data_IF_154714552080
#
_entry.id   IF_154714552080
#
_cell.length_a   1.000
_cell.length_b   1.000
_cell.length_c   1.000
_cell.angle_alpha   90.00
_cell.angle_beta   90.00
_cell.angle_gamma   90.00
#
_symmetry.space_group_name_H-M   'P 1'
#
loop_
_entity.id
_entity.type
_entity.pdbx_description
1 polymer ?
#
# COMPACT_ATOMS: atom_id res chain seq x y z
N UNK A 1 -19.31 -8.83 69.45
CA UNK A 1 -19.15 -8.77 68.24
C UNK A 1 -19.98 -9.67 67.36
N UNK A 2 -20.64 -8.84 66.25
CA UNK A 2 -21.20 -8.87 65.29
C UNK A 2 -21.02 -9.16 64.30
N UNK A 3 -21.30 -10.83 64.05
CA UNK A 3 -20.27 -11.74 62.98
C UNK A 3 -21.03 -11.68 61.69
N UNK A 4 -20.92 -11.23 60.95
CA UNK A 4 -20.98 -11.14 59.25
C UNK A 4 -21.99 -12.16 58.67
N UNK A 5 -22.94 -12.19 58.28
CA UNK A 5 -23.61 -13.29 57.69
C UNK A 5 -23.21 -13.77 56.40
N UNK A 6 -23.06 -14.94 56.19
CA UNK A 6 -23.29 -15.38 54.75
C UNK A 6 -23.02 -14.78 53.45
N UNK A 7 -24.37 -13.68 53.57
CA UNK A 7 -24.25 -12.99 52.63
C UNK A 7 -24.16 -12.02 52.36
N UNK A 8 -23.64 -10.59 53.58
CA UNK A 8 -23.06 -10.23 53.36
C UNK A 8 -21.50 -10.22 52.85
N UNK A 9 -20.24 -11.16 53.33
CA UNK A 9 -19.45 -11.96 52.94
C UNK A 9 -19.40 -11.83 51.51
N UNK A 10 -20.61 -12.36 50.97
CA UNK A 10 -20.91 -13.33 49.28
C UNK A 10 -20.63 -11.58 49.19
N UNK A 11 -21.66 -10.55 48.95
CA UNK A 11 -22.27 -9.10 48.76
C UNK A 11 -20.57 -8.37 48.63
N UNK A 12 -19.52 -8.64 50.35
CA UNK A 12 -18.21 -8.04 49.89
C UNK A 12 -17.42 -8.39 48.84
N UNK A 13 -17.40 -9.71 49.00
CA UNK A 13 -16.31 -10.07 47.98
C UNK A 13 -16.54 -9.70 46.43
N UNK A 14 -18.04 -10.03 45.85
CA UNK A 14 -18.60 -9.33 44.54
C UNK A 14 -18.12 -7.99 44.53
N UNK A 15 -18.11 -6.97 45.59
CA UNK A 15 -17.92 -5.56 45.30
C UNK A 15 -16.53 -5.41 45.38
N UNK A 16 -15.25 -6.63 46.31
CA UNK A 16 -14.13 -5.96 46.36
C UNK A 16 -13.43 -6.83 45.01
N UNK A 17 -14.16 -8.13 44.10
CA UNK A 17 -14.16 -8.44 42.99
C UNK A 17 -14.80 -7.14 41.26
N UNK A 18 -15.01 -6.40 41.82
CA UNK A 18 -15.67 -5.34 41.05
C UNK A 18 -14.87 -4.33 41.06
N UNK A 19 -14.62 -3.87 42.26
CA UNK A 19 -12.96 -2.72 42.37
C UNK A 19 -11.90 -2.96 41.74
N UNK A 20 -11.94 -4.37 41.79
CA UNK A 20 -10.13 -4.56 41.32
C UNK A 20 -10.34 -4.67 40.01
N UNK A 21 -11.77 -5.60 39.10
CA UNK A 21 -11.63 -5.29 37.86
C UNK A 21 -12.12 -3.89 37.04
N UNK A 22 -12.71 -3.25 38.10
CA UNK A 22 -12.98 -2.01 37.75
C UNK A 22 -10.93 -0.52 37.74
N UNK A 23 -10.66 -1.19 38.84
CA UNK A 23 -9.17 -0.50 38.59
C UNK A 23 -8.28 -1.43 37.59
N UNK A 24 -8.24 -2.05 36.67
CA UNK A 24 -7.64 -2.55 35.95
C UNK A 24 -8.42 -2.35 34.48
N UNK A 25 -9.69 -2.17 34.50
CA UNK A 25 -9.98 -1.46 33.34
C UNK A 25 -9.70 0.24 33.40
N UNK A 26 -9.48 0.90 34.62
CA UNK A 26 -9.01 2.16 34.77
C UNK A 26 -7.23 2.62 34.45
N UNK A 27 -6.76 1.26 34.69
CA UNK A 27 -5.02 1.17 34.11
C UNK A 27 -4.66 0.95 32.69
N UNK A 28 -5.80 0.22 32.46
CA UNK A 28 -5.38 -0.10 30.90
C UNK A 28 -6.00 1.25 30.17
N UNK A 29 -6.87 1.67 30.05
CA UNK A 29 -7.33 3.14 29.99
C UNK A 29 -6.25 3.88 30.19
N UNK A 30 -5.78 4.22 31.20
CA UNK A 30 -4.76 5.40 31.47
C UNK A 30 -3.55 4.85 30.44
N UNK A 31 -3.03 3.48 30.54
CA UNK A 31 -1.87 3.12 29.74
C UNK A 31 -2.17 3.60 28.24
N UNK A 32 -3.05 3.08 27.57
CA UNK A 32 -3.77 3.60 26.18
C UNK A 32 -3.85 4.94 26.36
N UNK A 33 -4.45 6.17 26.88
CA UNK A 33 -4.25 7.23 26.95
C UNK A 33 -2.57 7.60 26.65
N UNK A 34 -1.65 7.33 27.23
CA UNK A 34 -0.52 7.34 27.67
C UNK A 34 0.02 7.22 26.64
N UNK A 35 0.40 6.01 26.25
CA UNK A 35 0.64 5.61 24.60
C UNK A 35 0.36 6.34 23.64
N UNK A 36 -1.18 6.87 22.90
CA UNK A 36 -1.67 7.48 22.28
C UNK A 36 -1.09 8.98 22.38
N UNK A 37 -0.70 9.37 23.39
CA UNK A 37 -0.13 10.97 23.61
C UNK A 37 1.37 10.63 23.65
N UNK A 38 2.18 9.89 24.01
CA UNK A 38 3.72 9.60 23.64
C UNK A 38 3.75 9.28 21.94
N UNK A 39 2.74 8.68 21.38
CA UNK A 39 2.93 8.69 20.15
C UNK A 39 3.01 9.98 19.06
N UNK A 40 1.60 10.70 19.41
CA UNK A 40 1.46 12.34 19.34
C UNK A 40 2.47 12.79 19.98
N UNK A 41 3.13 13.51 20.66
CA UNK A 41 4.57 13.95 21.14
C UNK A 41 5.23 13.12 20.00
N UNK A 42 5.86 12.36 19.91
CA UNK A 42 7.41 11.73 19.46
C UNK A 42 7.12 12.16 18.15
N UNK A 43 5.89 11.99 17.27
CA UNK A 43 5.63 12.50 15.68
C UNK A 43 5.21 13.54 15.28
N UNK A 44 5.37 14.94 16.49
CA UNK A 44 5.56 16.38 16.80
C UNK A 44 7.03 16.79 16.76
N UNK A 45 7.68 15.81 17.47
CA UNK A 45 9.29 16.04 17.80
C UNK A 45 10.07 15.46 16.65
N UNK A 46 9.76 14.21 15.95
CA UNK A 46 10.35 13.94 14.56
C UNK A 46 10.42 15.04 13.50
N UNK A 47 11.77 15.24 13.16
CA UNK A 47 11.93 15.52 11.85
C UNK A 47 10.93 15.26 10.29
N UNK A 48 10.67 16.11 9.91
CA UNK A 48 9.76 15.20 8.31
C UNK A 48 10.77 14.68 7.47
N UNK A 49 10.17 13.99 6.92
CA UNK A 49 11.52 12.86 6.11
C UNK A 49 11.05 13.59 4.56
N UNK A 50 11.63 13.97 3.49
CA UNK A 50 11.19 14.28 2.35
C UNK A 50 11.20 13.42 1.47
N UNK A 51 12.02 12.32 1.16
CA UNK A 51 12.15 11.50 0.65
C UNK A 51 12.04 9.90 0.78
N UNK A 52 10.94 9.57 0.57
CA UNK A 52 11.15 7.57 0.80
C UNK A 52 11.86 7.21 -0.13
N UNK A 53 12.66 6.34 0.46
CA UNK A 53 13.82 5.25 -0.28
C UNK A 53 13.02 4.18 -1.02
N UNK A 54 12.46 3.65 0.83
CA UNK A 54 11.73 2.13 -0.23
C UNK A 54 10.01 2.49 -0.99
N UNK A 55 10.03 3.72 -1.04
CA UNK A 55 8.62 3.54 -1.87
C UNK A 55 9.29 4.72 -3.34
N UNK A 56 10.71 5.27 -3.84
CA UNK A 56 10.96 5.87 -4.11
C UNK A 56 10.25 7.44 -4.62
N UNK A 57 10.04 7.97 -4.02
CA UNK A 57 9.12 9.02 -3.90
C UNK A 57 9.34 10.32 -3.04
N UNK A 58 8.64 11.35 -3.27
CA UNK A 58 8.44 12.23 -2.47
C UNK A 58 7.61 12.40 -1.03
N UNK A 59 8.05 12.49 0.02
CA UNK A 59 6.71 12.64 1.27
C UNK A 59 6.07 13.85 1.05
N UNK A 60 4.81 13.14 1.49
CA UNK A 60 3.98 14.84 1.77
C UNK A 60 4.29 15.64 3.11
N UNK A 61 4.51 16.93 2.66
CA UNK A 61 4.87 17.80 3.36
C UNK A 61 3.89 18.86 4.05
N UNK A 62 4.40 19.16 5.25
CA UNK A 62 2.81 19.81 6.17
C UNK A 62 2.27 21.25 5.28
N UNK A 63 1.11 21.26 5.32
CA UNK A 63 0.07 21.82 4.17
C UNK A 63 0.19 23.43 5.25
N UNK A 64 0.07 23.94 4.29
CA UNK A 64 0.00 25.40 4.75
C UNK A 64 -1.50 25.24 5.00
N UNK A 65 -1.54 26.57 6.04
CA UNK A 65 -3.48 26.53 6.58
C UNK A 65 -3.79 28.01 6.03
N UNK A 66 -4.83 27.28 5.04
CA UNK A 66 -5.52 27.94 4.18
C UNK A 66 -6.75 28.25 4.45
N UNK A 67 -7.82 29.12 5.02
CA UNK A 67 -9.15 29.04 5.04
C UNK A 67 -9.94 28.65 4.09
N UNK A 68 -9.59 28.66 2.80
CA UNK A 68 -10.16 28.00 1.77
C UNK A 68 -10.41 27.07 1.31
N UNK A 69 -9.20 26.43 1.98
CA UNK A 69 -8.65 25.34 2.24
C UNK A 69 -9.72 24.13 3.30
N UNK A 70 -9.39 24.88 4.22
CA UNK A 70 -10.53 24.45 5.57
C UNK A 70 -12.23 24.46 4.95
N UNK A 71 -12.17 25.86 4.24
CA UNK A 71 -13.82 24.96 4.10
C UNK A 71 -14.39 24.20 3.20
N UNK A 72 -12.97 23.78 2.18
CA UNK A 72 -13.57 23.07 1.03
C UNK A 72 -13.07 21.12 1.83
N UNK A 73 -12.75 21.20 2.41
CA UNK A 73 -12.11 19.87 3.09
C UNK A 73 -10.47 19.56 3.14
N UNK A 74 -9.99 20.28 1.25
CA UNK A 74 -8.61 20.00 0.82
C UNK A 74 -7.65 19.68 2.24
N UNK A 75 -7.77 21.09 3.26
CA UNK A 75 -6.12 20.79 4.02
C UNK A 75 -6.40 19.84 4.82
N UNK A 76 -7.87 19.08 5.25
CA UNK A 76 -7.46 18.02 5.95
C UNK A 76 -7.15 16.90 5.24
N UNK A 77 -7.48 16.21 3.68
CA UNK A 77 -7.08 15.14 2.79
C UNK A 77 -5.39 15.65 3.17
N UNK A 78 -5.05 16.67 2.75
CA UNK A 78 -3.78 17.13 2.58
C UNK A 78 -2.86 16.70 4.18
N UNK A 79 -3.54 17.42 5.07
CA UNK A 79 -3.06 16.88 6.33
C UNK A 79 -2.88 15.45 6.88
N UNK A 80 -4.20 14.63 6.91
CA UNK A 80 -4.27 13.43 6.83
C UNK A 80 -3.68 12.71 6.14
N UNK A 81 -2.77 12.59 4.65
CA UNK A 81 -1.75 12.64 3.51
C UNK A 81 -0.47 12.76 4.54
N UNK A 82 -0.36 14.01 4.86
CA UNK A 82 1.59 14.46 5.65
C UNK A 82 1.21 13.60 6.96
N UNK A 83 0.61 13.24 8.05
CA UNK A 83 0.55 12.62 9.01
C UNK A 83 0.75 10.95 8.64
N UNK A 84 -0.31 10.68 7.79
CA UNK A 84 0.24 9.54 7.20
C UNK A 84 1.62 8.98 6.57
N UNK A 85 2.20 10.18 6.29
CA UNK A 85 3.60 9.91 5.60
C UNK A 85 4.83 9.82 6.79
N UNK A 86 4.23 11.28 7.49
CA UNK A 86 5.45 11.47 8.30
C UNK A 86 5.36 10.57 9.83
N UNK A 87 4.13 9.85 9.78
CA UNK A 87 3.71 8.72 11.26
C UNK A 87 5.28 8.67 11.67
N UNK A 88 5.23 8.12 12.70
CA UNK A 88 6.70 7.82 13.38
C UNK A 88 6.45 6.09 13.36
N UNK A 89 7.77 5.52 12.96
CA UNK A 89 7.90 4.21 12.69
C UNK A 89 7.12 3.50 12.05
N UNK A 90 6.36 4.45 10.79
CA UNK A 90 5.46 3.99 9.57
C UNK A 90 5.73 2.97 9.13
N UNK A 91 7.01 2.56 8.41
CA UNK A 91 7.80 1.24 7.62
C UNK A 91 7.38 0.17 8.76
N UNK A 92 7.87 0.31 10.07
CA UNK A 92 7.83 -0.36 10.82
C UNK A 92 6.61 -1.18 11.27
N UNK A 93 5.35 0.21 11.12
CA UNK A 93 4.15 -0.25 10.87
C UNK A 93 3.45 -1.16 10.12
N UNK A 94 3.69 -0.44 8.82
CA UNK A 94 3.94 -1.74 7.26
C UNK A 94 3.84 -2.96 7.64
N UNK A 95 5.12 -3.23 7.73
CA UNK A 95 6.20 -4.69 7.61
C UNK A 95 5.66 -5.01 9.06
N UNK A 96 4.79 -4.58 9.89
CA UNK A 96 4.18 -5.67 10.79
C UNK A 96 2.83 -6.12 10.68
N UNK A 97 2.23 -4.76 9.98
CA UNK A 97 0.43 -5.38 9.14
C UNK A 97 0.86 -6.32 8.24
N UNK A 98 1.99 -6.02 7.24
CA UNK A 98 1.97 -7.26 6.46
C UNK A 98 2.39 -8.71 6.64
N UNK A 99 3.49 -8.71 7.88
CA UNK A 99 3.84 -9.98 8.55
C UNK A 99 2.31 -10.19 9.14
N UNK A 100 1.55 -9.93 10.03
CA UNK A 100 0.58 -10.38 10.41
C UNK A 100 -0.55 -10.90 9.61
N UNK A 101 -0.53 -9.95 8.11
CA UNK A 101 -1.54 -10.32 7.14
C UNK A 101 -0.95 -11.76 6.82
N UNK A 102 0.39 -12.52 6.20
CA UNK A 102 0.85 -12.68 6.02
C UNK A 102 0.79 -14.17 7.25
N UNK A 103 0.93 -14.09 8.16
CA UNK A 103 0.81 -14.90 9.66
C UNK A 103 -0.59 -15.22 9.69
N UNK A 104 -1.92 -14.21 9.20
CA UNK A 104 -3.02 -14.99 9.31
C UNK A 104 -3.38 -15.61 7.44
N UNK A 105 -2.43 -15.99 7.17
CA UNK A 105 -2.91 -17.08 5.75
C UNK A 105 -3.62 -16.05 3.97
N UNK A 106 -3.32 -14.54 4.91
CA UNK A 106 -3.45 -13.88 3.80
C UNK A 106 -2.72 -13.53 2.60
N UNK A 107 -3.25 -13.68 1.12
CA UNK A 107 -2.09 -13.44 -0.01
C UNK A 107 -2.58 -12.70 -0.62
N UNK A 108 -2.94 -11.38 -0.47
CA UNK A 108 -3.18 -10.15 -0.84
C UNK A 108 -3.66 -9.08 0.34
N UNK A 109 -2.61 -7.67 0.61
CA UNK A 109 -3.52 -6.76 1.02
C UNK A 109 -3.33 -5.29 0.06
N UNK A 110 -4.39 -4.89 0.25
CA UNK A 110 -4.76 -3.75 -0.72
C UNK A 110 -4.19 -3.28 -1.86
N UNK A 111 -4.58 -5.05 -2.66
CA UNK A 111 -3.89 -4.68 -3.99
C UNK A 111 -2.73 -5.00 -4.27
N UNK A 112 -2.22 -5.74 -2.95
CA UNK A 112 -0.55 -5.67 -3.13
C UNK A 112 -0.56 -7.50 -2.95
N UNK A 113 -0.11 -8.32 -3.89
CA UNK A 113 -0.19 -9.67 -3.31
C UNK A 113 1.38 -10.04 -2.47
N UNK A 114 1.26 -10.77 -1.30
CA UNK A 114 2.13 -11.17 -0.30
C UNK A 114 3.01 -12.46 -0.94
N UNK A 115 4.04 -12.13 -1.93
CA UNK A 115 4.67 -13.28 -2.46
C UNK A 115 5.63 -14.14 -1.76
N UNK A 116 6.12 -14.95 -2.29
CA UNK A 116 7.63 -15.66 -1.74
C UNK A 116 8.69 -15.15 -1.54
N UNK A 117 9.14 -15.10 -0.51
CA UNK A 117 10.96 -14.63 -0.56
C UNK A 117 11.12 -13.28 -0.55
N UNK A 118 10.38 -12.36 0.24
CA UNK A 118 9.93 -11.60 0.01
C UNK A 118 9.17 -10.59 -0.41
N UNK A 119 8.88 -11.20 -1.65
CA UNK A 119 8.27 -10.35 -2.72
C UNK A 119 6.67 -9.51 -2.62
N UNK A 120 6.50 -8.45 -2.72
CA UNK A 120 5.26 -7.73 -2.63
C UNK A 120 5.06 -6.80 -4.18
N UNK A 121 3.96 -7.77 -4.82
CA UNK A 121 3.84 -7.12 -6.24
C UNK A 121 2.46 -6.90 -6.37
N UNK A 122 2.57 -5.45 -7.09
CA UNK A 122 1.07 -4.53 -7.24
C UNK A 122 0.36 -6.05 -8.29
N UNK A 123 -1.07 -5.93 -8.08
CA UNK A 123 -2.05 -6.19 -8.16
C UNK A 123 -2.42 -5.16 -9.86
N UNK A 124 -2.39 -5.28 -10.90
CA UNK A 124 -2.96 -5.11 -12.08
C UNK A 124 -4.32 -4.73 -12.19
N UNK A 125 -5.30 -3.80 -12.20
CA UNK A 125 -6.08 -3.45 -12.07
C UNK A 125 -6.77 -3.46 -13.74
N UNK A 126 -8.03 -2.81 -13.88
CA UNK A 126 -8.47 -3.31 -15.32
C UNK A 126 -7.77 -1.57 -15.80
N UNK A 127 -7.65 -1.01 -16.63
CA UNK A 127 -7.27 0.04 -17.27
C UNK A 127 -8.51 0.80 -17.67
N UNK A 128 -8.95 1.91 -17.93
CA UNK A 128 -9.76 2.50 -18.03
C UNK A 128 -9.88 2.64 -19.65
N UNK A 129 -10.79 2.14 -20.09
CA UNK A 129 -11.22 2.25 -21.50
C UNK A 129 -11.00 3.50 -22.47
N UNK A 130 -11.26 4.15 -22.03
CA UNK A 130 -11.31 5.87 -22.08
C UNK A 130 -10.30 6.57 -22.49
N UNK A 131 -9.48 6.50 -21.14
CA UNK A 131 -7.88 7.03 -21.04
C UNK A 131 -6.78 6.12 -22.39
N UNK A 132 -7.16 4.83 -21.99
CA UNK A 132 -6.53 3.73 -23.06
C UNK A 132 -6.27 4.14 -24.28
N UNK A 133 -7.71 4.10 -25.05
CA UNK A 133 -8.13 4.20 -26.51
C UNK A 133 -7.51 5.84 -27.25
N UNK A 134 -7.74 6.64 -25.76
CA UNK A 134 -7.12 8.22 -26.27
C UNK A 134 -5.98 8.39 -26.21
N UNK A 135 -5.14 7.52 -25.06
CA UNK A 135 -3.80 7.43 -25.30
C UNK A 135 -3.26 6.71 -26.31
N UNK A 136 -3.05 5.67 -26.50
CA UNK A 136 -2.56 4.50 -27.74
C UNK A 136 -3.15 5.65 -29.24
N UNK A 137 -4.33 6.51 -29.36
CA UNK A 137 -4.89 7.26 -30.51
C UNK A 137 -3.74 8.32 -30.76
N UNK A 138 -3.70 9.08 -29.43
CA UNK A 138 -2.36 9.77 -29.73
C UNK A 138 -1.13 9.99 -30.15
N UNK A 139 -0.94 8.26 -29.29
CA UNK A 139 0.73 7.59 -29.92
C UNK A 139 0.75 7.46 -30.91
N UNK A 140 -0.41 6.73 -31.57
CA UNK A 140 -0.24 6.87 -33.07
C UNK A 140 -0.01 8.01 -33.73
N UNK A 141 -1.02 8.95 -33.35
CA UNK A 141 -1.23 9.82 -34.37
C UNK A 141 0.00 10.60 -34.27
N UNK A 142 0.80 10.86 -33.25
CA UNK A 142 2.36 11.08 -33.00
C UNK A 142 3.40 10.60 -33.99
N UNK A 143 3.20 9.36 -34.26
CA UNK A 143 3.92 8.28 -35.00
C UNK A 143 3.20 8.55 -36.67
N UNK A 144 2.00 8.71 -37.02
CA UNK A 144 1.59 9.16 -38.36
C UNK A 144 2.40 10.60 -38.68
N UNK A 145 2.64 11.36 -38.05
CA UNK A 145 2.85 12.87 -38.06
C UNK A 145 4.31 12.66 -38.65
N UNK A 146 5.04 11.98 -37.93
CA UNK A 146 6.18 11.89 -37.31
C UNK A 146 7.58 10.41 -38.31
N UNK A 147 6.79 10.59 -39.57
CA UNK A 147 7.37 9.03 -40.52
C UNK A 147 8.60 8.90 -40.58
N UNK A 148 9.30 10.58 -40.59
CA UNK A 148 10.97 10.80 -40.61
C UNK A 148 11.91 9.97 -39.13
N UNK A 149 10.85 9.64 -37.92
CA UNK A 149 11.24 9.32 -37.19
C UNK A 149 11.12 7.44 -36.90
N UNK A 150 11.89 7.30 -36.11
CA UNK A 150 12.05 5.83 -35.70
C UNK A 150 11.29 5.85 -34.00
N UNK A 151 9.81 5.56 -34.61
CA UNK A 151 8.92 5.59 -33.21
C UNK A 151 8.98 4.13 -32.56
N UNK A 152 9.59 4.12 -31.27
CA UNK A 152 9.80 2.51 -31.32
C UNK A 152 8.56 2.67 -29.52
N UNK A 153 7.82 2.17 -29.23
CA UNK A 153 6.91 2.02 -28.04
C UNK A 153 7.08 0.17 -27.40
N UNK A 154 7.36 0.08 -26.08
CA UNK A 154 7.30 -0.95 -25.24
C UNK A 154 6.07 -0.57 -23.79
N UNK A 155 5.66 -1.64 -23.94
CA UNK A 155 4.93 -2.35 -22.51
C UNK A 155 5.49 -3.03 -21.58
N UNK A 156 6.18 -2.99 -20.43
CA UNK A 156 6.64 -3.68 -19.91
C UNK A 156 5.48 -4.24 -18.69
N UNK A 157 5.45 -5.96 -18.54
CA UNK A 157 4.47 -6.42 -17.82
C UNK A 157 5.08 -6.46 -16.34
N UNK A 158 4.22 -6.36 -14.70
CA UNK A 158 4.68 -6.22 -13.93
C UNK A 158 5.33 -7.41 -13.35
N UNK A 159 5.82 -7.74 -11.62
CA UNK A 159 6.39 -8.49 -11.56
C UNK A 159 5.30 -9.72 -10.79
N UNK A 160 4.07 -8.88 -11.05
CA UNK A 160 2.90 -10.28 -10.33
C UNK A 160 3.01 -11.32 -11.50
N UNK A 161 3.14 -10.94 -12.89
CA UNK A 161 3.30 -11.83 -14.21
C UNK A 161 4.35 -12.47 -14.85
N UNK A 162 5.61 -11.45 -14.39
CA UNK A 162 6.56 -12.11 -14.88
C UNK A 162 7.37 -13.39 -13.19
N UNK A 163 6.96 -13.08 -12.29
CA UNK A 163 7.34 -14.10 -11.53
C UNK A 163 6.70 -14.88 -11.07
N UNK A 164 5.76 -15.57 -11.41
CA UNK A 164 4.68 -16.71 -11.55
C UNK A 164 5.31 -17.82 -10.30
N UNK A 165 6.59 -17.88 -10.43
CA UNK A 165 7.33 -18.85 -8.97
C UNK A 165 7.02 -18.14 -7.75
N UNK A 166 7.44 -16.82 -7.72
CA UNK A 166 7.21 -15.67 -6.49
C UNK A 166 5.29 -15.86 -5.93
N UNK A 167 4.50 -15.81 -7.10
CA UNK A 167 2.99 -15.12 -6.70
C UNK A 167 2.45 -16.86 -5.87
N UNK A 168 1.75 -16.16 -4.83
CA UNK A 168 1.10 -16.88 -3.76
C UNK A 168 0.34 -18.04 -4.54
N UNK A 169 0.02 -19.04 -4.35
CA UNK A 169 -1.00 -20.55 -4.53
C UNK A 169 -2.20 -19.69 -5.22
N UNK A 170 -2.36 -20.14 -6.65
CA UNK A 170 -4.08 -19.31 -6.70
C UNK A 170 -4.51 -18.14 -6.72
N UNK A 171 -3.02 -17.57 -7.03
CA UNK A 171 -3.39 -15.40 -7.00
C UNK A 171 -4.27 -15.72 -8.23
N UNK A 172 -5.28 -14.64 -8.32
CA UNK A 172 -5.15 -14.31 -9.99
C UNK A 172 -5.06 -13.45 -10.56
N UNK A 173 -3.79 -13.55 -11.37
CA UNK A 173 -3.03 -12.95 -12.14
C UNK A 173 -3.70 -12.29 -13.31
N UNK A 174 -4.04 -11.12 -13.74
CA UNK A 174 -4.55 -11.16 -14.81
C UNK A 174 -3.22 -11.21 -16.31
N UNK A 175 -3.99 -11.39 -17.75
CA UNK A 175 -2.97 -12.21 -18.18
C UNK A 175 -2.37 -10.84 -19.03
N UNK A 176 -1.05 -10.31 -19.09
CA UNK A 176 -0.75 -9.14 -19.19
C UNK A 176 0.04 -9.35 -20.75
N UNK A 177 -0.19 -10.21 -21.15
CA UNK A 177 0.33 -10.45 -22.79
C UNK A 177 -0.82 -10.73 -23.59
N UNK A 178 -1.54 -11.06 -23.10
CA UNK A 178 -3.64 -10.76 -23.68
C UNK A 178 -3.59 -9.37 -23.69
N UNK A 179 -3.11 -8.12 -22.71
CA UNK A 179 -3.39 -6.82 -22.38
C UNK A 179 -2.42 -6.04 -24.04
N UNK A 180 -0.99 -6.57 -24.00
CA UNK A 180 0.02 -6.54 -24.39
C UNK A 180 -0.11 -6.50 -26.47
N UNK A 181 -0.99 -7.32 -26.71
CA UNK A 181 -1.43 -7.91 -27.96
C UNK A 181 -2.48 -6.96 -28.30
N UNK A 182 -2.98 -6.54 -27.55
CA UNK A 182 -4.66 -5.90 -27.37
C UNK A 182 -3.66 -4.60 -28.44
N UNK A 183 -2.84 -4.02 -27.49
CA UNK A 183 -2.57 -2.54 -27.44
C UNK A 183 -1.55 -2.99 -28.82
N UNK A 184 -0.79 -3.70 -28.91
CA UNK A 184 -0.24 -3.92 -30.63
C UNK A 184 -1.43 -3.89 -31.87
N UNK A 185 -2.25 -4.72 -31.49
CA UNK A 185 -3.34 -4.87 -32.62
C UNK A 185 -3.64 -2.83 -32.90
N UNK A 186 -3.91 -2.53 -31.82
CA UNK A 186 -4.82 -1.06 -31.55
C UNK A 186 -3.60 0.32 -32.48
N UNK A 187 -2.19 0.01 -31.88
CA UNK A 187 -1.34 0.60 -32.83
C UNK A 187 -0.99 0.55 -33.96
N UNK A 188 -1.37 -0.84 -34.32
CA UNK A 188 -1.25 -1.19 -35.40
C UNK A 188 0.65 -1.51 -36.13
N UNK A 189 0.66 -1.19 -37.53
CA UNK A 189 2.02 -0.35 -37.75
C UNK A 189 2.15 0.38 -38.07
N UNK A 190 1.69 1.44 -37.08
CA UNK A 190 2.47 3.14 -36.96
C UNK A 190 3.65 3.34 -36.26
N UNK A 191 4.03 2.59 -35.31
CA UNK A 191 5.45 2.03 -34.65
C UNK A 191 5.74 0.94 -34.42
N UNK A 192 6.88 0.79 -34.31
CA UNK A 192 7.41 -0.29 -33.88
C UNK A 192 7.21 -0.79 -32.19
N UNK A 193 6.43 -1.49 -32.01
CA UNK A 193 5.79 -2.11 -30.71
C UNK A 193 6.85 -3.49 -30.40
N UNK A 194 7.80 -3.06 -28.91
CA UNK A 194 9.07 -4.14 -28.88
C UNK A 194 8.51 -4.56 -27.52
N UNK A 195 7.91 -6.24 -27.88
CA UNK A 195 7.34 -6.92 -26.44
C UNK A 195 8.61 -7.35 -26.26
N UNK A 196 8.67 -7.11 -24.94
CA UNK A 196 9.92 -8.11 -24.09
C UNK A 196 9.25 -9.33 -23.10
N UNK A 197 8.23 -9.40 -22.76
CA UNK A 197 7.43 -10.20 -21.98
C UNK A 197 8.31 -11.48 -22.32
N UNK A 198 8.74 -12.15 -23.34
CA UNK A 198 9.24 -13.59 -23.00
C UNK A 198 10.38 -12.94 -22.63
N UNK A 199 11.15 -12.45 -23.25
CA UNK A 199 12.47 -11.70 -22.36
C UNK A 199 12.99 -11.48 -20.77
N UNK A 200 11.79 -11.21 -20.50
CA UNK A 200 11.84 -11.08 -19.37
C UNK A 200 11.18 -12.15 -18.46
N UNK A 201 10.50 -12.96 -19.01
CA UNK A 201 10.47 -14.26 -18.78
C UNK A 201 11.67 -15.68 -18.39
N UNK A 202 12.12 -15.26 -19.30
CA UNK A 202 13.62 -15.86 -19.62
C UNK A 202 14.39 -15.92 -18.26
N UNK A 203 14.55 -14.23 -18.27
CA UNK A 203 15.48 -13.86 -17.39
C UNK A 203 14.63 -13.77 -15.96
N UNK A 204 13.92 -14.53 -15.76
CA UNK A 204 12.85 -14.25 -14.40
C UNK A 204 14.04 -14.99 -13.15
N UNK A 205 14.48 -15.86 -13.17
CA UNK A 205 15.22 -16.27 -11.93
C UNK A 205 16.90 -15.23 -11.54
N UNK A 206 16.71 -14.01 -12.67
CA UNK A 206 17.81 -13.01 -11.98
C UNK A 206 16.94 -11.77 -11.21
N UNK A 207 18.00 -11.12 -10.66
CA UNK A 207 17.00 -9.84 -9.81
C UNK A 207 16.37 -8.44 -10.66
N UNK A 208 16.02 -9.31 -11.55
CA UNK A 208 15.00 -7.70 -12.83
C UNK A 208 13.87 -7.62 -12.59
N UNK A 209 13.41 -7.34 -10.90
CA UNK A 209 12.55 -6.66 -10.21
C UNK A 209 13.27 -6.20 -8.61
N UNK A 210 12.53 -5.03 -7.99
CA UNK A 210 12.67 -5.18 -6.60
C UNK A 210 11.98 -5.79 -5.77
N UNK A 211 12.25 -6.21 -4.64
CA UNK A 211 11.21 -7.10 -3.79
C UNK A 211 9.99 -6.22 -3.20
N UNK A 212 10.01 -5.23 -3.10
CA UNK A 212 8.82 -4.13 -2.61
C UNK A 212 8.71 -2.96 -3.11
N UNK A 213 9.21 -2.65 -4.23
CA UNK A 213 8.53 -2.02 -5.27
C UNK A 213 8.27 -2.50 -6.53
N UNK A 214 7.25 -1.56 -6.93
CA UNK A 214 6.62 -2.07 -8.29
C UNK A 214 7.61 -1.97 -9.35
N UNK A 215 8.30 -1.57 -9.56
CA UNK A 215 9.59 -1.02 -10.68
C UNK A 215 10.50 -2.58 -11.13
N UNK A 216 10.76 -3.11 -12.11
CA UNK A 216 11.76 -3.76 -12.25
C UNK A 216 13.45 -3.20 -12.26
#
# INVERSE_FOLDING_TARGET
>A
MSTMSREERIRRKKREKRRRVNRIYQIMAILFVVCLAAAVIANLIKKDVEFSESENRMLTERPKLNLQDVASGEYMSQFESYVSDQFILRDSWIQLKLNLDKLTGKKESNGVYLGKDGFLMEKLDEPNTEYEEKNLKEIGDFADRHQDLNVCMTLVPNAAYILKDKMPKNAPVRDQAEDLKKVQAEVGSKLNFVDVTETMQKHASEPIYYKTDHHW
#
